data_IF_332426183673
#
_entry.id   IF_332426183673
#
_cell.length_a   1.000
_cell.length_b   1.000
_cell.length_c   1.000
_cell.angle_alpha   90.00
_cell.angle_beta   90.00
_cell.angle_gamma   90.00
#
_symmetry.space_group_name_H-M   'P 1'
#
loop_
_entity.id
_entity.type
_entity.pdbx_description
1 polymer ?
#
# COMPACT_ATOMS: atom_id res chain seq x y z
N UNK A 1 9.99 23.34 -18.70
CA UNK A 1 9.62 21.67 -18.22
C UNK A 1 10.44 21.88 -16.98
N UNK A 2 9.19 21.53 -15.79
CA UNK A 2 10.20 20.98 -14.88
C UNK A 2 11.05 19.80 -15.31
N UNK A 3 12.04 20.24 -14.40
CA UNK A 3 12.96 18.40 -14.54
C UNK A 3 11.99 17.45 -13.90
N UNK A 4 12.41 16.44 -14.78
CA UNK A 4 11.91 15.14 -13.67
C UNK A 4 13.25 14.17 -13.67
N UNK A 5 12.57 13.16 -12.11
CA UNK A 5 13.42 11.64 -11.92
C UNK A 5 12.94 10.76 -11.65
N UNK A 6 13.46 9.54 -12.40
CA UNK A 6 12.93 8.49 -12.63
C UNK A 6 13.35 7.96 -10.88
N UNK A 7 11.68 7.49 -10.15
CA UNK A 7 12.25 6.71 -9.11
C UNK A 7 11.78 5.60 -8.50
N UNK A 8 11.65 5.19 -7.66
CA UNK A 8 11.57 3.63 -7.46
C UNK A 8 9.69 3.83 -6.17
N UNK A 9 8.77 3.80 -7.03
CA UNK A 9 7.54 4.31 -5.91
C UNK A 9 7.38 2.45 -5.49
N UNK A 10 7.51 2.56 -3.84
CA UNK A 10 6.67 1.45 -3.11
C UNK A 10 5.69 1.18 -2.79
N UNK A 11 4.88 0.34 -2.98
CA UNK A 11 3.70 0.07 -2.68
C UNK A 11 3.40 -0.69 -1.88
N UNK A 12 2.37 -0.26 -0.49
CA UNK A 12 2.31 -1.15 0.66
C UNK A 12 0.67 -1.95 0.88
N UNK A 13 0.31 -2.16 1.68
CA UNK A 13 -0.62 -2.67 2.25
C UNK A 13 -1.77 -2.69 0.87
N UNK A 14 -3.14 -2.13 1.04
CA UNK A 14 -3.91 -1.90 0.14
C UNK A 14 -3.38 -1.16 -1.36
N UNK A 15 -2.49 -0.46 -1.27
CA UNK A 15 -1.90 0.55 -2.72
C UNK A 15 -1.69 -1.04 -3.48
N UNK A 16 -0.51 -1.93 -2.82
CA UNK A 16 0.09 -3.19 -3.98
C UNK A 16 -1.02 -3.48 -3.93
N UNK A 17 -2.23 -4.02 -3.33
CA UNK A 17 -3.36 -4.77 -4.04
C UNK A 17 -3.89 -4.08 -4.77
N UNK A 18 -4.13 -2.75 -5.27
CA UNK A 18 -4.71 -2.02 -5.76
C UNK A 18 -3.86 -2.06 -7.65
N UNK A 19 -2.46 -1.63 -7.29
CA UNK A 19 -1.46 -1.83 -8.50
C UNK A 19 -1.31 -2.87 -8.60
N UNK A 20 -1.13 -3.91 -7.50
CA UNK A 20 -0.70 -5.46 -8.53
C UNK A 20 0.80 -5.59 -8.61
N UNK A 21 1.63 -4.72 -7.98
CA UNK A 21 3.05 -4.78 -8.06
C UNK A 21 3.26 -4.09 -6.15
N UNK A 22 4.37 -4.75 -5.41
CA UNK A 22 4.92 -4.05 -4.35
C UNK A 22 6.39 -3.12 -4.87
N UNK A 23 6.33 -2.74 -6.15
CA UNK A 23 7.05 -1.63 -6.01
C UNK A 23 7.19 -1.25 -8.22
N UNK A 24 6.85 0.02 -8.34
CA UNK A 24 7.30 0.19 -9.97
C UNK A 24 7.83 1.42 -10.20
N UNK A 25 8.70 1.54 -11.18
CA UNK A 25 9.01 2.79 -11.61
C UNK A 25 8.25 4.27 -12.06
N UNK A 26 8.48 5.04 -11.94
CA UNK A 26 7.49 6.43 -12.02
C UNK A 26 8.38 7.03 -12.67
N UNK A 27 8.05 8.14 -13.41
CA UNK A 27 8.98 9.72 -13.55
C UNK A 27 8.33 11.14 -12.97
N UNK A 28 8.59 11.98 -11.90
CA UNK A 28 7.90 12.82 -10.88
C UNK A 28 8.95 14.01 -11.34
N UNK A 29 7.90 15.15 -10.78
CA UNK A 29 9.05 16.09 -10.80
C UNK A 29 10.27 16.22 -9.66
N UNK A 30 11.02 17.16 -10.01
CA UNK A 30 12.30 17.11 -9.25
C UNK A 30 12.18 18.10 -8.47
N UNK A 31 10.52 18.81 -7.90
CA UNK A 31 11.03 19.95 -7.32
C UNK A 31 9.43 19.99 -7.53
N UNK A 32 8.11 19.79 -5.97
CA UNK A 32 7.07 19.96 -5.75
C UNK A 32 6.64 19.73 -4.24
N UNK A 33 5.39 19.82 -4.47
CA UNK A 33 4.32 19.75 -2.82
C UNK A 33 4.00 18.09 -3.03
N UNK A 34 3.78 17.41 -1.81
CA UNK A 34 3.55 16.24 -1.57
C UNK A 34 1.87 16.14 -2.22
N UNK A 35 1.22 17.47 -2.07
CA UNK A 35 -0.19 17.15 -2.16
C UNK A 35 -0.47 17.66 -4.07
N UNK A 36 1.19 17.98 -4.87
CA UNK A 36 0.90 17.91 -6.22
C UNK A 36 1.59 16.00 -6.48
N UNK A 37 2.39 15.88 -5.86
CA UNK A 37 2.93 14.29 -6.13
C UNK A 37 1.76 13.61 -5.65
N UNK A 38 1.38 13.73 -4.87
CA UNK A 38 -0.25 12.47 -4.62
C UNK A 38 -1.14 12.89 -5.50
N UNK A 39 -1.29 14.18 -6.54
CA UNK A 39 -2.24 14.09 -7.44
C UNK A 39 -1.85 13.48 -8.68
N UNK A 40 -0.27 13.79 -8.75
CA UNK A 40 0.55 13.08 -9.98
C UNK A 40 0.40 11.22 -10.17
N UNK A 41 0.67 11.01 -8.83
CA UNK A 41 0.87 9.62 -8.10
C UNK A 41 -0.70 8.78 -8.42
N UNK A 42 -1.91 9.28 -8.62
CA UNK A 42 -3.11 9.44 -8.73
C UNK A 42 -3.96 9.46 -10.33
N UNK A 43 -2.94 10.24 -10.43
CA UNK A 43 -3.47 10.47 -12.25
C UNK A 43 -2.05 9.26 -12.97
N UNK A 44 -1.25 8.70 -12.65
CA UNK A 44 -0.41 7.55 -13.46
C UNK A 44 -0.84 6.68 -12.90
N UNK A 45 -1.28 6.35 -11.87
CA UNK A 45 -1.99 4.79 -11.17
C UNK A 45 -3.60 5.58 -10.39
N UNK A 46 -4.25 5.07 -11.25
CA UNK A 46 -6.14 5.50 -11.19
C UNK A 46 -6.34 4.55 -9.78
N UNK A 47 -5.82 3.19 -9.92
CA UNK A 47 -6.33 2.39 -9.15
C UNK A 47 -5.93 3.17 -7.55
N UNK A 48 -5.11 4.16 -7.11
CA UNK A 48 -4.76 4.68 -6.06
C UNK A 48 -5.62 5.45 -5.67
N UNK A 49 -6.70 5.91 -6.92
CA UNK A 49 -7.59 7.02 -6.36
C UNK A 49 -8.98 6.83 -5.29
N UNK A 50 -8.76 4.91 -4.99
CA UNK A 50 -9.47 4.85 -3.78
C UNK A 50 -8.90 4.77 -2.81
N UNK A 51 -7.96 5.08 -2.18
CA UNK A 51 -7.24 5.85 -1.30
C UNK A 51 -6.73 7.25 -1.26
N UNK A 52 -7.17 7.94 -2.17
CA UNK A 52 -7.05 9.55 -2.17
C UNK A 52 -7.34 10.28 -0.93
N UNK A 53 -6.62 10.83 -0.63
CA UNK A 53 -6.36 11.89 0.92
C UNK A 53 -6.43 10.61 1.70
N UNK A 54 -6.40 9.52 1.60
CA UNK A 54 -6.36 8.82 2.93
C UNK A 54 -4.59 8.57 3.62
N UNK A 55 -4.16 7.72 2.50
CA UNK A 55 -2.43 7.38 2.53
C UNK A 55 -1.82 9.10 2.58
N UNK A 56 -0.47 8.69 3.15
CA UNK A 56 0.83 9.55 3.49
C UNK A 56 1.27 9.04 2.69
N UNK A 57 2.31 9.84 2.00
CA UNK A 57 3.52 9.87 0.79
C UNK A 57 4.47 9.79 2.22
N UNK A 58 5.68 8.96 1.58
CA UNK A 58 7.09 9.65 2.08
C UNK A 58 8.32 9.59 1.15
N UNK A 59 9.30 9.96 1.03
CA UNK A 59 10.51 10.10 0.48
C UNK A 59 11.70 9.22 1.36
N UNK A 60 12.37 8.78 1.13
CA UNK A 60 13.48 8.38 1.42
C UNK A 60 13.40 8.39 3.36
N UNK A 61 12.44 7.19 3.16
CA UNK A 61 11.70 7.08 4.69
C UNK A 61 11.87 8.17 5.37
N UNK A 62 11.24 9.24 4.95
CA UNK A 62 10.80 10.48 5.53
C UNK A 62 9.30 10.82 5.27
N UNK A 63 8.46 10.42 5.93
CA UNK A 63 6.93 11.25 5.72
C UNK A 63 6.84 12.75 5.08
N UNK A 64 6.37 12.93 4.31
CA UNK A 64 5.94 14.27 3.31
C UNK A 64 4.60 14.31 3.48
N UNK A 65 4.36 15.78 4.33
CA UNK A 65 3.18 16.68 4.57
C UNK A 65 2.56 17.19 2.55
N UNK A 66 1.23 17.36 3.28
CA UNK A 66 0.65 18.00 1.80
C UNK A 66 1.06 19.12 1.12
N UNK A 67 1.11 20.17 2.30
CA UNK A 67 1.48 21.53 1.55
C UNK A 67 3.81 21.34 1.68
N UNK A 68 4.23 20.58 2.62
CA UNK A 68 5.65 20.29 2.31
C UNK A 68 6.19 20.12 0.80
N UNK A 69 7.13 21.16 0.45
CA UNK A 69 7.92 21.15 -0.88
C UNK A 69 8.82 20.27 -0.51
N UNK A 70 9.45 19.32 -1.90
CA UNK A 70 10.42 18.14 -1.66
C UNK A 70 11.15 18.55 -2.82
N UNK A 71 12.79 18.22 -2.64
CA UNK A 71 13.51 18.00 -4.14
C UNK A 71 13.75 16.63 -4.04
N UNK A 72 13.09 15.96 -5.15
CA UNK A 72 13.40 14.13 -5.46
C UNK A 72 14.15 14.26 -6.24
N UNK A 73 15.32 12.97 -6.41
CA UNK A 73 16.29 12.97 -7.04
C UNK A 73 16.23 11.55 -7.62
N UNK A 74 16.91 11.38 -8.81
CA UNK A 74 16.88 10.42 -9.70
C UNK A 74 17.21 9.05 -8.86
N UNK A 75 16.66 7.93 -8.63
CA UNK A 75 16.91 6.38 -8.03
C UNK A 75 16.16 6.64 -6.43
N UNK A 76 15.70 7.71 -6.02
CA UNK A 76 14.95 8.05 -4.30
C UNK A 76 13.91 7.48 -4.52
N UNK A 77 13.75 6.65 -3.19
CA UNK A 77 12.22 5.85 -2.81
C UNK A 77 11.11 6.68 -2.73
N UNK A 78 9.49 6.60 -3.10
CA UNK A 78 9.01 7.00 -2.86
C UNK A 78 7.76 6.17 -2.04
N UNK A 79 7.30 6.04 -1.10
CA UNK A 79 6.03 5.41 -0.76
C UNK A 79 5.18 5.89 -0.50
N UNK A 80 4.12 5.06 -0.81
CA UNK A 80 3.16 5.01 -0.62
C UNK A 80 2.21 4.92 0.51
N UNK A 81 1.61 4.89 1.61
CA UNK A 81 1.43 4.13 2.98
C UNK A 81 -0.19 4.83 3.11
N UNK A 82 -1.27 3.45 3.06
CA UNK A 82 -2.41 3.82 3.30
C UNK A 82 -2.05 3.51 4.91
N UNK A 83 -3.46 4.41 5.25
CA UNK A 83 -3.99 4.32 6.71
C UNK A 83 -3.37 2.81 7.23
N UNK A 84 -2.66 2.75 8.45
CA UNK A 84 -2.14 1.28 8.85
C UNK A 84 -3.50 0.44 9.92
N UNK A 85 -4.55 0.07 9.16
CA UNK A 85 -5.72 -0.95 9.52
C UNK A 85 -4.40 -1.68 10.63
N UNK A 86 -4.57 -1.86 11.23
CA UNK A 86 -3.47 -2.82 12.22
C UNK A 86 -4.25 -4.14 12.03
N UNK A 87 -3.74 -5.17 12.41
CA UNK A 87 -3.93 -6.51 11.46
C UNK A 87 -5.26 -7.25 12.66
N UNK A 88 -6.85 -7.18 12.04
CA UNK A 88 -7.26 -8.27 12.54
C UNK A 88 -6.85 -9.14 13.15
N UNK A 89 -7.26 -8.56 15.05
CA UNK A 89 -6.69 -9.21 16.11
C UNK A 89 -7.74 -10.82 16.08
N UNK A 90 -8.74 -10.98 15.28
CA UNK A 90 -9.75 -12.06 15.39
C UNK A 90 -9.79 -12.85 13.80
N UNK A 91 -9.17 -12.92 13.03
CA UNK A 91 -9.14 -13.48 12.07
C UNK A 91 -8.40 -14.95 12.49
N UNK A 92 -9.91 -15.74 12.58
CA UNK A 92 -9.62 -16.85 11.97
C UNK A 92 -8.70 -17.75 13.14
N UNK A 93 -9.26 -18.19 14.22
CA UNK A 93 -9.31 -19.37 14.88
C UNK A 93 -10.30 -20.61 14.79
N UNK A 94 -10.14 -20.66 13.39
CA UNK A 94 -11.23 -21.44 12.63
C UNK A 94 -11.22 -22.49 11.83
N UNK A 95 -10.05 -22.79 11.37
CA UNK A 95 -9.77 -24.19 10.05
C UNK A 95 -8.60 -24.59 11.00
N UNK A 96 -9.51 -26.31 11.60
CA UNK A 96 -9.18 -27.25 11.64
C UNK A 96 -10.51 -28.63 11.97
N UNK A 97 -10.15 -28.83 10.69
CA UNK A 97 -11.20 -30.21 10.57
C UNK A 97 -10.66 -30.93 10.56
N UNK A 98 -10.11 -32.12 11.66
CA UNK A 98 -9.21 -33.16 11.70
C UNK A 98 -9.88 -33.51 12.89
N UNK A 99 -10.82 -34.85 13.28
CA UNK A 99 -10.59 -35.47 13.99
C UNK A 99 -11.52 -36.75 13.68
N UNK A 100 -10.67 -37.90 13.20
CA UNK A 100 -11.28 -39.40 13.02
C UNK A 100 -11.06 -40.12 14.38
N UNK A 101 -12.33 -40.44 15.33
CA UNK A 101 -12.28 -41.27 15.96
C UNK A 101 -13.36 -41.72 16.47
N UNK A 102 -13.43 -43.07 16.77
CA UNK A 102 -14.45 -44.19 16.55
C UNK A 102 -15.41 -43.56 18.06
N UNK A 103 -16.19 -45.12 18.56
CA UNK A 103 -17.39 -44.99 19.71
C UNK A 103 -18.25 -44.32 19.52
N UNK A 104 -19.29 -44.30 20.27
CA UNK A 104 -19.73 -45.38 21.20
C UNK A 104 -21.94 -46.35 20.16
N UNK A 105 -21.71 -47.64 20.71
CA UNK A 105 -22.66 -48.07 20.48
C UNK A 105 -24.39 -47.87 20.75
N UNK A 106 -24.84 -48.31 20.16
CA UNK A 106 -26.25 -48.65 20.72
C UNK A 106 -27.18 -49.30 19.54
N UNK A 107 -28.15 -50.72 20.54
CA UNK A 107 -28.68 -51.69 19.99
C UNK A 107 -30.10 -52.00 20.41
N UNK A 108 -30.98 -52.67 19.67
CA UNK A 108 -31.54 -53.39 18.62
C UNK A 108 -32.61 -52.68 18.35
N UNK A 109 -33.12 -53.89 16.90
CA UNK A 109 -34.61 -53.45 16.32
C UNK A 109 -35.38 -54.14 17.70
#
# INVERSE_FOLDING_TARGET
MPAAADVTLLLFAKARELVGSPQVSVSVPTECSGAELRELLVQTYPQLATLQGTFILAVNQRYLEADESVTIRRGDEVAVIPPISGADPNRDLGRSGHRSRAADAAVDP
#
